data_IF_078471513052
#
_entry.id   IF_078471513052
#
_cell.length_a   1.000
_cell.length_b   1.000
_cell.length_c   1.000
_cell.angle_alpha   90.00
_cell.angle_beta   90.00
_cell.angle_gamma   90.00
#
_symmetry.space_group_name_H-M   'P 1'
#
loop_
_entity.id
_entity.type
_entity.pdbx_description
1 polymer ?
#
# COMPACT_ATOMS: atom_id res chain seq x y z
N UNK A 1 60.54 -27.25 -29.54
CA UNK A 1 60.86 -27.15 -27.94
C UNK A 1 61.35 -25.76 -28.13
N UNK A 2 60.42 -24.94 -27.01
CA UNK A 2 59.87 -24.03 -26.05
C UNK A 2 59.00 -23.19 -26.49
N UNK A 3 58.26 -21.82 -25.88
CA UNK A 3 57.97 -21.94 -25.03
C UNK A 3 56.48 -21.06 -24.76
N UNK A 4 55.47 -21.29 -24.28
CA UNK A 4 54.25 -20.92 -23.27
C UNK A 4 54.70 -18.92 -23.50
N UNK A 5 53.53 -17.90 -23.32
CA UNK A 5 52.42 -18.45 -22.42
C UNK A 5 51.75 -16.64 -22.46
N UNK A 6 50.60 -16.16 -22.34
CA UNK A 6 49.85 -15.50 -22.09
C UNK A 6 50.08 -13.96 -23.01
N UNK A 7 48.52 -13.25 -23.05
CA UNK A 7 48.00 -12.68 -21.82
C UNK A 7 46.63 -12.48 -22.64
N UNK A 8 45.76 -12.25 -21.75
CA UNK A 8 44.26 -11.80 -21.49
C UNK A 8 43.33 -11.65 -22.68
N UNK A 9 42.22 -12.07 -22.54
CA UNK A 9 40.86 -11.75 -23.23
C UNK A 9 40.43 -10.77 -21.87
N UNK A 10 39.83 -9.92 -22.21
CA UNK A 10 38.99 -8.91 -21.69
C UNK A 10 37.72 -8.72 -22.48
N UNK A 11 36.91 -9.40 -22.93
CA UNK A 11 34.67 -8.99 -23.20
C UNK A 11 35.02 -8.85 -21.97
N UNK A 12 33.73 -7.45 -21.97
CA UNK A 12 33.23 -6.37 -20.67
C UNK A 12 31.75 -6.75 -21.26
N UNK A 13 31.47 -8.05 -20.64
CA UNK A 13 30.08 -9.00 -21.25
C UNK A 13 29.28 -7.96 -20.29
N UNK A 14 28.73 -6.96 -20.25
CA UNK A 14 28.07 -6.09 -19.75
C UNK A 14 26.49 -7.10 -19.31
N UNK A 15 26.84 -8.04 -18.20
CA UNK A 15 25.50 -8.51 -17.06
C UNK A 15 24.20 -7.29 -17.19
N UNK A 16 23.55 -7.42 -17.61
CA UNK A 16 22.47 -6.89 -17.38
C UNK A 16 21.79 -7.64 -16.95
N UNK A 17 21.31 -8.04 -15.30
CA UNK A 17 20.55 -8.79 -14.65
C UNK A 17 19.19 -8.28 -14.06
N UNK A 18 18.43 -8.93 -15.28
CA UNK A 18 16.90 -8.84 -15.08
C UNK A 18 16.28 -9.65 -13.82
N UNK A 19 16.83 -9.23 -12.86
CA UNK A 19 16.04 -9.43 -11.63
C UNK A 19 14.57 -9.58 -11.13
N UNK A 20 13.90 -10.30 -10.90
CA UNK A 20 12.02 -10.14 -11.17
C UNK A 20 12.27 -9.46 -9.82
N UNK A 21 11.60 -8.15 -9.82
CA UNK A 21 11.30 -7.20 -8.56
C UNK A 21 10.98 -5.86 -9.07
N UNK A 22 10.40 -5.59 -10.08
CA UNK A 22 9.80 -4.17 -10.03
C UNK A 22 8.06 -4.26 -10.22
N UNK A 23 7.71 -4.10 -9.07
CA UNK A 23 6.69 -3.72 -8.75
C UNK A 23 6.39 -2.25 -8.54
N UNK A 24 6.49 -1.58 -10.12
CA UNK A 24 5.60 -0.35 -10.09
C UNK A 24 4.63 0.05 -9.69
N UNK A 25 4.81 0.44 -7.95
CA UNK A 25 3.21 1.56 -7.41
C UNK A 25 3.34 2.28 -8.54
N UNK A 26 1.70 1.96 -9.62
CA UNK A 26 1.22 3.24 -9.90
C UNK A 26 0.84 4.32 -8.96
N UNK A 27 1.78 4.67 -8.83
CA UNK A 27 1.50 6.14 -8.16
C UNK A 27 0.23 7.40 -9.07
N UNK A 28 -0.56 7.09 -8.02
CA UNK A 28 -2.56 8.00 -8.76
C UNK A 28 -2.11 9.27 -9.01
N UNK A 29 -2.48 9.49 -10.09
CA UNK A 29 -2.52 11.09 -11.14
C UNK A 29 -2.33 11.60 -9.83
N UNK A 30 -1.24 12.70 -10.30
CA UNK A 30 -0.45 14.03 -9.71
C UNK A 30 -1.28 15.35 -10.54
N UNK A 31 -2.44 16.05 -9.56
CA UNK A 31 -2.74 17.49 -10.20
C UNK A 31 -4.31 17.86 -9.74
N UNK A 32 -5.47 16.67 -10.07
CA UNK A 32 -6.63 17.15 -9.26
C UNK A 32 -6.85 15.80 -8.33
N UNK A 33 -7.48 16.44 -7.30
CA UNK A 33 -8.14 14.91 -6.26
C UNK A 33 -8.83 14.43 -7.23
N UNK A 34 -8.14 12.98 -7.19
CA UNK A 34 -9.15 11.94 -8.09
C UNK A 34 -10.45 11.37 -7.32
N UNK A 35 -11.52 10.61 -7.80
CA UNK A 35 -12.49 10.69 -7.34
C UNK A 35 -12.79 9.93 -6.04
N UNK A 36 -11.42 9.35 -6.06
CA UNK A 36 -11.07 8.29 -4.66
C UNK A 36 -11.21 9.29 -3.66
N UNK A 37 -9.83 10.39 -3.60
CA UNK A 37 -9.73 11.25 -2.64
C UNK A 37 -10.73 12.25 -2.48
N UNK A 38 -11.59 12.64 -3.21
CA UNK A 38 -12.79 13.18 -2.81
C UNK A 38 -13.52 12.32 -1.54
N UNK A 39 -14.18 11.11 -2.12
CA UNK A 39 -14.43 10.43 -1.45
C UNK A 39 -13.81 9.99 0.24
N UNK A 40 -12.75 10.12 0.24
CA UNK A 40 -12.04 10.02 1.30
C UNK A 40 -11.89 11.01 2.20
N UNK A 41 -11.87 12.02 1.65
CA UNK A 41 -12.03 13.64 2.39
C UNK A 41 -13.48 13.38 3.33
N UNK A 42 -14.37 13.02 2.12
CA UNK A 42 -15.85 13.25 2.50
C UNK A 42 -16.58 12.27 3.65
N UNK A 43 -16.15 11.20 3.46
CA UNK A 43 -16.19 9.85 3.94
C UNK A 43 -15.44 9.26 5.31
N UNK A 44 -14.02 9.25 5.15
CA UNK A 44 -12.95 8.53 6.05
C UNK A 44 -12.31 10.10 6.67
N UNK A 45 -11.75 11.01 6.26
CA UNK A 45 -11.00 11.91 6.94
C UNK A 45 -11.06 12.48 8.09
N UNK A 46 -12.49 12.17 8.31
CA UNK A 46 -13.17 12.59 9.78
C UNK A 46 -12.74 11.72 10.84
N UNK A 47 -12.15 10.45 10.44
CA UNK A 47 -11.61 9.64 11.90
C UNK A 47 -10.26 9.30 11.13
N UNK A 48 -9.94 8.74 10.17
CA UNK A 48 -8.64 8.27 9.94
C UNK A 48 -7.33 9.30 9.65
N UNK A 49 -8.44 10.91 9.59
CA UNK A 49 -7.52 12.47 9.12
C UNK A 49 -7.01 12.77 7.61
N UNK A 50 -6.73 13.70 7.12
CA UNK A 50 -6.39 13.67 5.85
C UNK A 50 -5.18 13.21 5.34
N UNK A 51 -4.36 13.01 6.17
CA UNK A 51 -3.32 12.10 5.56
C UNK A 51 -3.06 10.59 6.14
N UNK A 52 -4.24 10.38 6.88
CA UNK A 52 -4.75 8.54 7.41
C UNK A 52 -3.42 8.24 8.48
N UNK A 53 -3.40 9.32 9.47
CA UNK A 53 -2.69 8.78 10.82
C UNK A 53 -3.93 8.35 11.22
N UNK A 54 -4.86 8.35 11.52
CA UNK A 54 -5.93 7.44 12.54
C UNK A 54 -5.85 8.39 13.42
N UNK A 55 -5.85 9.96 13.02
CA UNK A 55 -6.02 11.36 14.06
C UNK A 55 -7.35 12.00 13.59
N UNK A 56 -8.32 11.96 12.74
CA UNK A 56 -9.12 12.67 12.26
C UNK A 56 -9.91 13.27 13.69
N UNK A 57 -10.73 14.74 13.33
CA UNK A 57 -11.57 15.13 14.28
C UNK A 57 -12.03 14.23 15.57
N UNK A 58 -12.43 12.96 14.84
CA UNK A 58 -13.70 12.21 15.60
C UNK A 58 -12.50 10.92 16.18
N UNK A 59 -11.27 10.74 16.51
CA UNK A 59 -10.48 10.05 16.44
C UNK A 59 -10.51 9.77 18.36
N UNK A 60 -10.34 10.98 18.63
CA UNK A 60 -10.22 10.92 20.34
C UNK A 60 -11.02 10.13 20.73
N UNK A 61 -12.54 10.11 20.27
CA UNK A 61 -13.48 9.84 21.25
C UNK A 61 -13.90 8.43 20.63
N UNK A 62 -13.44 7.43 20.11
CA UNK A 62 -13.61 6.17 19.17
C UNK A 62 -12.11 5.38 20.32
N UNK A 63 -13.01 4.22 20.66
CA UNK A 63 -11.91 2.64 20.90
C UNK A 63 -12.76 2.01 20.12
N UNK A 64 -12.14 0.66 19.79
CA UNK A 64 -10.60 0.80 19.26
C UNK A 64 -10.37 2.69 18.33
N UNK A 65 -9.36 3.20 18.40
CA UNK A 65 -8.80 4.10 17.83
C UNK A 65 -8.83 3.65 16.17
N UNK A 66 -9.10 4.64 15.47
CA UNK A 66 -9.09 4.98 13.65
C UNK A 66 -7.46 3.64 13.48
N UNK A 67 -7.51 2.84 12.56
CA UNK A 67 -6.65 2.93 11.63
C UNK A 67 -5.25 3.94 11.43
N UNK A 68 -4.20 4.07 11.72
CA UNK A 68 -3.31 4.37 11.09
C UNK A 68 -2.64 3.86 9.92
N UNK A 69 -2.62 4.33 8.63
CA UNK A 69 -2.61 3.90 7.26
C UNK A 69 -1.07 4.08 7.16
N UNK A 70 -0.47 5.28 7.80
CA UNK A 70 0.76 5.17 7.08
C UNK A 70 1.96 4.26 7.83
N UNK A 71 1.04 3.34 8.98
CA UNK A 71 2.69 2.36 9.53
C UNK A 71 2.62 1.07 8.99
N UNK A 72 1.86 1.06 7.95
CA UNK A 72 1.54 -0.37 6.82
C UNK A 72 1.37 -1.22 7.59
N UNK A 73 0.67 -1.34 8.57
CA UNK A 73 0.22 -2.61 9.64
C UNK A 73 -1.47 -3.09 9.49
N UNK A 74 -1.97 -3.90 9.11
CA UNK A 74 -3.14 -4.31 8.99
C UNK A 74 -3.90 -5.69 10.11
N UNK A 75 -4.76 -5.40 10.47
CA UNK A 75 -5.42 -6.65 11.25
C UNK A 75 -5.89 -8.13 10.60
N UNK A 76 -6.49 -7.41 9.71
CA UNK A 76 -7.65 -7.99 8.85
C UNK A 76 -7.02 -8.48 7.59
N UNK A 77 -6.46 -9.34 7.41
CA UNK A 77 -5.56 -9.71 5.55
C UNK A 77 -6.05 -11.25 4.91
N UNK A 78 -5.51 -11.28 4.22
CA UNK A 78 -5.57 -12.57 3.62
C UNK A 78 -4.37 -13.23 3.24
N UNK A 79 -3.13 -12.25 3.15
CA UNK A 79 -1.62 -12.38 3.12
C UNK A 79 -0.92 -12.84 4.64
N UNK A 80 0.38 -13.28 4.57
CA UNK A 80 0.81 -13.76 5.23
C UNK A 80 1.35 -13.09 6.35
N UNK A 81 1.67 -12.97 7.72
CA UNK A 81 2.14 -12.55 8.95
C UNK A 81 3.31 -11.29 8.41
N UNK A 82 2.89 -9.85 8.44
CA UNK A 82 3.99 -9.22 7.87
C UNK A 82 3.55 -8.36 6.77
N UNK A 83 3.11 -9.34 6.17
CA UNK A 83 2.53 -8.69 4.50
C UNK A 83 1.61 -7.75 4.35
N UNK A 84 1.40 -6.62 3.72
CA UNK A 84 0.41 -5.63 3.37
C UNK A 84 -0.83 -6.66 2.24
N UNK A 85 -1.97 -6.07 3.06
CA UNK A 85 -3.39 -6.68 2.54
C UNK A 85 -3.22 -6.91 1.05
N UNK A 86 -4.32 -7.64 0.15
CA UNK A 86 -4.35 -7.33 -1.15
C UNK A 86 -5.52 -6.09 -0.99
N UNK A 87 -5.62 -5.41 -2.25
CA UNK A 87 -6.52 -4.69 -2.84
C UNK A 87 -8.31 -5.04 -1.77
N UNK A 88 -8.28 -5.84 -2.65
CA UNK A 88 -9.70 -7.20 -2.26
C UNK A 88 -9.67 -7.06 -0.82
N UNK A 89 -9.12 -7.65 -0.21
CA UNK A 89 -8.94 -7.34 1.78
C UNK A 89 -9.34 -5.64 2.36
N UNK A 90 -8.43 -4.89 2.04
CA UNK A 90 -9.19 -3.39 1.53
C UNK A 90 -10.51 -2.78 1.23
N UNK A 91 -10.93 -3.10 0.43
CA UNK A 91 -12.42 -3.18 -0.56
C UNK A 91 -13.54 -3.94 0.44
N UNK A 92 -13.13 -4.90 0.47
CA UNK A 92 -13.91 -6.12 1.44
C UNK A 92 -14.25 -5.28 2.98
N UNK A 93 -12.88 -4.51 3.70
CA UNK A 93 -13.33 -4.00 4.68
C UNK A 93 -13.68 -2.76 5.18
N UNK A 94 -13.46 -1.55 3.63
CA UNK A 94 -14.60 -0.64 3.25
C UNK A 94 -15.65 -0.46 2.77
N UNK A 95 -16.04 -2.15 1.94
CA UNK A 95 -18.14 -1.99 1.65
C UNK A 95 -18.93 -2.38 3.27
N UNK A 96 -18.03 -3.42 4.15
CA UNK A 96 -18.82 -4.53 5.10
C UNK A 96 -18.20 -3.59 6.20
N UNK A 97 -17.13 -2.60 6.62
CA UNK A 97 -17.14 -1.90 7.79
C UNK A 97 -16.19 -2.49 8.31
N UNK A 98 -15.71 -2.58 9.79
CA UNK A 98 -14.57 -2.71 11.11
C UNK A 98 -15.78 -3.55 11.81
N UNK A 99 -15.82 -5.14 11.82
CA UNK A 99 -16.31 -5.60 13.01
C UNK A 99 -15.80 -5.09 14.47
N UNK A 100 -16.99 -4.96 15.47
CA UNK A 100 -16.86 -4.42 16.95
C UNK A 100 -15.99 -2.80 16.91
N UNK A 101 -16.14 -2.21 15.76
CA UNK A 101 -15.23 -1.02 16.01
C UNK A 101 -16.74 0.06 15.28
N UNK A 102 -16.44 1.10 15.32
CA UNK A 102 -17.19 2.68 14.99
C UNK A 102 -17.22 2.72 13.19
N UNK A 103 -16.36 1.79 12.89
CA UNK A 103 -16.08 2.36 11.20
C UNK A 103 -17.18 1.51 10.76
N UNK A 104 -17.84 2.21 10.04
CA UNK A 104 -19.53 1.65 8.84
C UNK A 104 -18.61 0.95 7.30
N UNK A 105 -19.27 0.47 7.27
CA UNK A 105 -19.70 -0.52 5.88
C UNK A 105 -20.25 0.57 4.75
N UNK A 106 -19.02 0.67 3.91
CA UNK A 106 -19.88 1.84 2.39
C UNK A 106 -20.29 0.63 1.17
N UNK A 107 -20.98 -0.36 0.80
CA UNK A 107 -21.12 -1.02 -0.12
C UNK A 107 -21.32 -0.81 -1.23
N UNK A 108 -21.30 0.28 -1.71
CA UNK A 108 -21.70 1.41 -2.73
C UNK A 108 -20.05 1.86 -3.50
N UNK A 109 -19.10 1.59 -2.39
CA UNK A 109 -17.87 2.49 -2.92
C UNK A 109 -16.57 1.82 -3.31
N UNK A 110 -16.60 0.33 -3.05
CA UNK A 110 -15.56 -0.83 -3.89
C UNK A 110 -16.10 -1.10 -5.32
N UNK A 111 -16.88 -1.00 -5.92
CA UNK A 111 -17.00 -1.09 -7.16
C UNK A 111 -16.64 0.32 -8.16
#
# INVERSE_FOLDING_TARGET
MRLAQFVAAAAFILEIAAGPGQAIAQAGDSGAAGPGKTVYDDKCAHCHGVEGKGDGAGADRLSPRPRDFTRGLYKIRSTESGELPTDEDLLRIVAEGMPGTSMPGWPGLSE
#
